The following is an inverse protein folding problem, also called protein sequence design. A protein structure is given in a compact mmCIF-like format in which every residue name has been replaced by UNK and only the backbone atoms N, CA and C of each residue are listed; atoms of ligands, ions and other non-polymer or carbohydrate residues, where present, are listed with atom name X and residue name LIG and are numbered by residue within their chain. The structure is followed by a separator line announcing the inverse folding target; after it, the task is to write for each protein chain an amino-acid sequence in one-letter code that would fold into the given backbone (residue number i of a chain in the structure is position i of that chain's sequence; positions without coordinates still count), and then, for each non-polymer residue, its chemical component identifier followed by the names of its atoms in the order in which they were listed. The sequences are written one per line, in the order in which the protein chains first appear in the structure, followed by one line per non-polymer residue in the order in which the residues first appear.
data_IF_828442242745
#
_entry.id   IF_828442242745
#
_cell.length_a   1.000
_cell.length_b   1.000
_cell.length_c   1.000
_cell.angle_alpha   90.00
_cell.angle_beta   90.00
_cell.angle_gamma   90.00
#
_symmetry.space_group_name_H-M   'P 1'
#
loop_
_entity.id
_entity.type
_entity.pdbx_description
1 polymer ?
#
# COMPACT_ATOMS: atom_id res chain seq x y z
N UNK A 1 1.97 23.50 9.10
CA UNK A 1 2.14 22.80 7.84
C UNK A 1 0.66 21.72 7.18
N UNK A 2 1.02 21.50 6.03
CA UNK A 2 -0.71 21.08 5.48
C UNK A 2 -0.25 19.58 5.23
N UNK A 3 -0.84 18.72 5.97
CA UNK A 3 -1.41 17.42 5.76
C UNK A 3 -2.82 16.52 4.56
N UNK A 4 -2.28 15.95 4.15
CA UNK A 4 -3.36 15.31 2.98
C UNK A 4 -3.78 14.41 3.53
N UNK A 5 -5.01 14.30 4.27
CA UNK A 5 -6.24 13.42 5.19
C UNK A 5 -6.29 12.39 3.99
N UNK A 6 -6.85 13.02 3.05
CA UNK A 6 -7.34 12.31 1.96
C UNK A 6 -7.83 12.98 0.95
N UNK A 7 -7.29 12.17 -0.89
CA UNK A 7 -7.79 12.74 -1.91
C UNK A 7 -7.94 11.66 -2.56
N UNK A 8 -8.47 12.25 -3.93
CA UNK A 8 -8.98 11.10 -5.08
C UNK A 8 -7.71 9.83 -5.05
N UNK A 9 -6.69 10.93 -5.63
CA UNK A 9 -5.41 9.95 -5.57
C UNK A 9 -4.28 9.32 -5.02
N UNK A 10 -4.52 10.14 -3.50
CA UNK A 10 -3.66 9.87 -2.86
C UNK A 10 -4.04 9.76 -1.37
N UNK A 11 -3.72 8.70 -0.29
CA UNK A 11 -3.99 8.58 0.78
C UNK A 11 -2.97 8.72 1.73
N UNK A 12 -2.12 9.23 1.97
CA UNK A 12 -0.41 8.73 2.32
C UNK A 12 -0.76 8.73 4.11
N UNK A 13 -1.65 9.21 4.83
CA UNK A 13 -1.99 9.23 5.95
C UNK A 13 -2.30 7.28 6.64
N UNK A 14 -3.00 6.83 5.40
CA UNK A 14 -3.28 5.64 5.89
C UNK A 14 -2.25 4.25 5.69
N UNK A 15 -1.28 5.12 4.58
CA UNK A 15 -0.19 3.81 4.18
C UNK A 15 0.68 4.18 5.57
N UNK A 16 0.64 5.39 5.69
CA UNK A 16 1.86 5.61 7.16
C UNK A 16 0.67 4.48 8.60
N UNK A 17 -0.44 4.93 8.66
CA UNK A 17 -1.21 3.98 9.67
C UNK A 17 -0.56 2.42 9.68
N UNK A 18 -1.04 1.18 7.96
CA UNK A 18 -0.33 0.29 7.78
C UNK A 18 0.74 -0.01 8.05
N UNK A 19 1.72 0.45 7.72
CA UNK A 19 3.23 0.58 7.96
C UNK A 19 3.44 0.48 9.44
N UNK A 20 2.58 1.38 10.24
CA UNK A 20 3.26 1.53 11.67
C UNK A 20 2.69 0.17 12.58
N UNK A 21 0.71 -0.24 11.62
CA UNK A 21 0.89 -1.45 12.23
C UNK A 21 1.67 -2.29 12.16
N UNK A 22 1.75 -2.90 10.48
CA UNK A 22 2.91 -3.80 10.49
C UNK A 22 3.81 -4.40 11.13
N UNK A 23 4.81 -2.74 11.52
CA UNK A 23 5.88 -2.83 12.16
C UNK A 23 5.72 -3.27 13.84
N UNK A 24 4.66 -3.00 14.34
CA UNK A 24 4.34 -2.88 15.77
C UNK A 24 4.09 -4.60 15.39
N UNK A 25 3.18 -4.82 14.56
CA UNK A 25 2.77 -6.31 14.92
C UNK A 25 3.96 -7.54 14.59
N UNK A 26 4.94 -7.47 13.53
CA UNK A 26 5.90 -7.92 12.91
C UNK A 26 7.25 -7.67 13.50
N UNK A 27 7.19 -6.75 13.94
CA UNK A 27 8.58 -6.01 14.09
C UNK A 27 9.57 -5.31 13.28
N UNK A 28 9.54 -5.96 12.07
CA UNK A 28 10.52 -4.95 11.00
C UNK A 28 9.59 -5.48 9.29
N UNK A 29 9.32 -4.42 8.38
CA UNK A 29 8.41 -3.90 7.26
C UNK A 29 9.01 -5.19 5.96
N UNK A 30 11.10 -4.81 6.12
CA UNK A 30 11.51 -5.96 4.98
C UNK A 30 10.77 -7.53 5.33
N UNK A 31 11.23 -7.96 4.28
CA UNK A 31 11.10 -9.05 4.08
C UNK A 31 9.69 -9.66 4.24
N UNK A 32 8.39 -8.86 4.38
CA UNK A 32 6.95 -9.19 4.71
C UNK A 32 6.51 -9.44 3.43
N UNK A 33 5.37 -10.60 3.71
CA UNK A 33 4.72 -11.15 2.51
C UNK A 33 3.36 -10.46 2.66
N UNK A 34 2.80 -9.57 1.96
CA UNK A 34 1.24 -8.91 2.33
C UNK A 34 0.48 -9.80 1.19
N UNK A 35 -0.45 -9.80 2.09
CA UNK A 35 -1.72 -10.29 1.00
C UNK A 35 -3.00 -9.18 1.17
N UNK A 36 -2.89 -7.89 0.14
CA UNK A 36 -4.62 -7.06 -0.20
C UNK A 36 -5.53 -7.98 -1.46
N UNK A 37 -6.17 -8.12 -0.34
CA UNK A 37 -7.57 -8.38 -0.85
C UNK A 37 -8.95 -7.35 -1.16
N UNK A 38 -9.24 -6.85 -2.23
CA UNK A 38 -10.14 -5.65 -2.48
C UNK A 38 -10.02 -4.85 -3.66
N UNK A 39 -10.79 -3.85 -3.78
CA UNK A 39 -10.43 -2.82 -4.50
C UNK A 39 -9.10 -2.03 -4.77
N UNK A 40 -8.67 -1.84 -6.07
CA UNK A 40 -7.49 -1.45 -5.93
C UNK A 40 -7.54 0.42 -6.22
N UNK A 41 -8.08 0.76 -4.78
CA UNK A 41 -8.25 2.50 -4.44
C UNK A 41 -6.75 3.00 -4.31
N UNK A 42 -7.05 4.03 -3.90
CA UNK A 42 -6.26 4.90 -3.38
C UNK A 42 -5.77 4.21 -1.96
N UNK A 43 -5.73 3.52 -1.19
CA UNK A 43 -5.25 3.24 -0.19
C UNK A 43 -4.16 1.88 -0.33
N UNK A 44 -4.67 0.71 -1.80
CA UNK A 44 -4.15 0.04 -1.97
C UNK A 44 -2.77 0.07 -2.65
N UNK A 45 -2.77 1.55 -3.72
CA UNK A 45 -1.94 2.71 -4.48
C UNK A 45 -1.19 3.00 -3.17
N UNK A 46 -1.62 3.67 -2.06
CA UNK A 46 -0.34 3.92 -1.19
C UNK A 46 0.18 2.87 -0.41
N UNK A 47 -0.42 1.84 -0.16
CA UNK A 47 0.31 0.45 0.51
C UNK A 47 1.44 -0.18 -0.54
N UNK A 48 0.68 -0.05 -1.94
CA UNK A 48 1.74 -0.53 -2.95
C UNK A 48 3.26 -0.06 -2.98
N UNK A 49 2.93 1.63 -2.95
CA UNK A 49 4.36 2.18 -3.24
C UNK A 49 4.70 2.64 -1.82
N UNK A 50 4.37 2.21 -0.80
CA UNK A 50 4.88 1.95 0.41
C UNK A 50 5.45 0.84 0.91
N UNK A 51 5.23 0.12 0.23
CA UNK A 51 5.61 -1.59 0.72
C UNK A 51 7.05 -1.95 -0.12
N UNK A 52 6.77 -1.15 -1.24
CA UNK A 52 7.76 -1.16 -2.48
C UNK A 52 9.26 -0.79 -2.11
N UNK A 53 9.65 0.62 -0.70
CA UNK A 53 10.61 0.92 -0.63
C UNK A 53 11.36 0.34 0.60
N UNK A 54 11.02 -1.08 0.71
CA UNK A 54 11.05 -2.25 1.76
C UNK A 54 11.77 -3.13 0.91
N UNK A 55 12.97 -3.53 1.44
CA UNK A 55 13.39 -5.10 0.51
C UNK A 55 12.62 -6.37 0.60
N UNK A 56 13.30 -7.36 -0.09
CA UNK A 56 12.38 -8.35 0.23
C UNK A 56 10.95 -8.43 0.33
N UNK A 57 9.97 -7.32 0.54
CA UNK A 57 8.68 -7.24 0.50
C UNK A 57 8.28 -7.86 -0.67
N UNK A 58 7.04 -8.99 -0.69
CA UNK A 58 6.01 -9.36 -2.14
C UNK A 58 4.79 -8.34 -1.33
N UNK A 59 4.23 -7.68 -2.17
CA UNK A 59 2.84 -7.72 -2.10
C UNK A 59 1.73 -7.94 -3.36
N UNK A 60 0.73 -8.91 -2.51
CA UNK A 60 0.25 -9.54 -3.52
C UNK A 60 -1.31 -8.91 -3.87
N UNK A 61 -1.85 -8.24 -4.94
CA UNK A 61 -3.03 -7.76 -5.03
C UNK A 61 -4.08 -8.84 -5.65
N UNK A 62 -5.07 -9.32 -4.48
CA UNK A 62 -6.27 -9.61 -5.38
C UNK A 62 -7.51 -9.23 -5.48
N UNK A 63 -7.30 -8.41 -6.32
CA UNK A 63 -8.76 -7.48 -7.09
C UNK A 63 -9.66 -7.89 -7.66
N UNK A 64 -10.80 -8.06 -8.45
CA UNK A 64 -11.81 -8.46 -8.99
C UNK A 64 -11.12 -7.71 -10.32
N UNK A 65 -11.53 -8.05 -11.63
CA UNK A 65 -11.59 -7.92 -12.81
C UNK A 65 -11.68 -6.46 -13.24
N UNK A 66 -10.95 -5.67 -13.75
CA UNK A 66 -11.58 -4.23 -14.11
C UNK A 66 -10.96 -3.34 -12.56
N UNK A 67 -11.26 -3.99 -11.12
CA UNK A 67 -10.40 -3.23 -10.22
C UNK A 67 -8.89 -3.10 -9.75
N UNK A 68 -8.20 -3.43 -10.66
CA UNK A 68 -6.48 -2.99 -10.07
C UNK A 68 -6.41 -2.02 -10.01
N UNK A 69 -4.92 -2.09 -8.97
CA UNK A 69 -4.51 -0.60 -9.24
C UNK A 69 -4.07 -0.25 -10.44
N UNK A 70 -3.81 0.94 -10.41
CA UNK A 70 -3.41 1.84 -12.26
C UNK A 70 -2.23 1.16 -12.11
N UNK A 71 -2.23 0.86 -13.73
CA UNK A 71 -0.76 -0.02 -13.75
C UNK A 71 0.31 1.65 -13.35
N UNK A 72 0.18 2.84 -13.86
CA UNK A 72 1.25 3.79 -13.73
C UNK A 72 1.53 3.98 -12.16
N UNK A 73 1.15 3.11 -11.40
CA UNK A 73 1.72 2.86 -9.64
C UNK A 73 2.41 1.62 -10.26
N UNK A 74 2.03 0.49 -10.31
CA UNK A 74 2.68 -0.26 -10.70
C UNK A 74 4.42 -0.32 -11.31
N UNK A 75 4.25 0.46 -12.07
CA UNK A 75 5.40 0.49 -12.86
C UNK A 75 6.43 1.69 -12.35
N UNK A 76 6.43 2.04 -10.91
CA UNK A 76 7.14 2.57 -9.88
C UNK A 76 7.84 1.77 -9.16
#
# INVERSE_FOLDING_TARGET
AVINAMSVEEHPTQALTDLTTMKQKFGEIAGLRVLYMGEGNNSAAALALSLSRFPGTELYLFTPAGYGVSPSVLEK
#
